data_IF_487635014869
#
_entry.id   IF_487635014869
#
_cell.length_a   1.000
_cell.length_b   1.000
_cell.length_c   1.000
_cell.angle_alpha   90.00
_cell.angle_beta   90.00
_cell.angle_gamma   90.00
#
_symmetry.space_group_name_H-M   'P 1'
#
loop_
_entity.id
_entity.type
_entity.pdbx_description
1 polymer ?
#
# COMPACT_ATOMS: atom_id res chain seq x y z
N UNK A 1 5.83 13.01 15.09
CA UNK A 1 7.00 13.69 14.71
C UNK A 1 6.23 13.87 13.32
N UNK A 2 6.11 14.61 12.47
CA UNK A 2 5.69 15.15 11.36
C UNK A 2 6.20 13.86 9.92
N UNK A 3 5.62 13.84 9.34
CA UNK A 3 6.00 13.30 7.68
C UNK A 3 6.73 14.07 7.39
N UNK A 4 7.33 13.63 6.39
CA UNK A 4 8.19 14.54 5.24
C UNK A 4 7.56 14.63 3.90
N UNK A 5 7.66 16.25 4.05
CA UNK A 5 6.40 16.53 3.35
C UNK A 5 6.19 16.35 1.89
N UNK A 6 5.03 16.16 1.27
CA UNK A 6 5.07 15.93 -0.38
C UNK A 6 5.19 17.57 -1.08
N UNK A 7 6.50 17.84 -2.03
CA UNK A 7 6.31 19.29 -2.58
C UNK A 7 5.81 18.96 -3.88
N UNK A 8 5.58 19.81 -4.65
CA UNK A 8 4.86 20.01 -5.82
C UNK A 8 5.08 21.39 -6.70
N UNK A 9 4.90 21.75 -7.50
CA UNK A 9 5.50 22.74 -7.85
C UNK A 9 4.31 23.84 -8.26
N UNK A 10 3.10 22.93 -8.64
CA UNK A 10 1.76 23.20 -9.44
C UNK A 10 0.43 22.69 -8.73
N UNK A 11 -0.68 23.38 -8.09
CA UNK A 11 -1.81 21.93 -8.16
C UNK A 11 -2.76 23.34 -8.45
N UNK A 12 -3.63 22.27 -9.01
CA UNK A 12 -5.04 22.16 -10.03
C UNK A 12 -6.01 23.19 -8.98
N UNK A 13 -6.08 24.34 -9.54
CA UNK A 13 -7.40 25.44 -8.86
C UNK A 13 -8.63 24.98 -8.88
N UNK A 14 -9.21 24.19 -9.94
CA UNK A 14 -10.60 23.52 -9.89
C UNK A 14 -10.87 21.86 -10.49
N UNK A 15 -11.85 21.40 -9.81
CA UNK A 15 -12.24 19.65 -10.22
C UNK A 15 -13.53 19.62 -10.92
N UNK A 16 -13.69 19.67 -11.74
CA UNK A 16 -14.86 19.59 -12.95
C UNK A 16 -15.12 17.95 -12.70
N UNK A 17 -16.41 17.77 -13.32
CA UNK A 17 -16.91 16.31 -13.11
C UNK A 17 -16.01 15.51 -14.45
N UNK A 18 -15.81 16.28 -15.68
CA UNK A 18 -15.49 16.00 -16.34
C UNK A 18 -13.79 15.70 -16.21
N UNK A 19 -13.01 16.61 -15.61
CA UNK A 19 -11.57 16.05 -14.81
C UNK A 19 -10.80 15.17 -14.59
N UNK A 20 -12.27 14.70 -13.46
CA UNK A 20 -12.15 13.12 -12.96
C UNK A 20 -12.46 11.82 -13.59
N UNK A 21 -12.96 12.47 -15.02
CA UNK A 21 -13.56 11.16 -16.05
C UNK A 21 -12.41 11.24 -17.12
N UNK A 22 -11.66 12.37 -17.32
CA UNK A 22 -10.59 12.18 -18.80
C UNK A 22 -9.13 12.62 -18.62
N UNK A 23 -8.98 13.53 -17.57
CA UNK A 23 -7.77 14.15 -17.01
C UNK A 23 -6.45 12.97 -16.85
N UNK A 24 -5.58 12.91 -17.19
CA UNK A 24 -4.13 12.30 -16.95
C UNK A 24 -3.94 12.33 -15.72
N UNK A 25 -4.24 10.84 -15.00
CA UNK A 25 -3.84 10.94 -13.48
C UNK A 25 -2.58 10.84 -12.99
N UNK A 26 -1.51 11.95 -13.65
CA UNK A 26 -0.69 11.96 -12.88
C UNK A 26 -0.34 12.17 -11.17
N UNK A 27 0.87 12.21 -10.99
CA UNK A 27 1.20 12.30 -9.45
C UNK A 27 0.64 13.94 -8.82
N UNK A 28 0.88 14.47 -10.05
CA UNK A 28 0.22 16.13 -9.55
C UNK A 28 -1.24 16.44 -9.36
N UNK A 29 -1.74 15.85 -10.01
CA UNK A 29 -3.31 15.63 -10.25
C UNK A 29 -3.53 14.82 -9.43
N UNK A 30 -3.01 13.21 -8.49
CA UNK A 30 -3.39 13.07 -7.07
C UNK A 30 -3.13 14.01 -6.25
N UNK A 31 -1.99 14.29 -6.31
CA UNK A 31 -1.49 15.53 -5.39
C UNK A 31 -2.78 16.40 -5.14
N UNK A 32 -2.91 17.21 -6.30
CA UNK A 32 -3.87 18.55 -6.27
C UNK A 32 -5.44 17.92 -5.67
N UNK A 33 -6.09 16.66 -5.76
CA UNK A 33 -6.82 16.01 -5.84
C UNK A 33 -7.04 16.01 -3.99
N UNK A 34 -5.97 15.16 -3.83
CA UNK A 34 -5.64 15.15 -2.28
C UNK A 34 -5.78 16.20 -1.98
N UNK A 35 -5.42 17.15 -2.19
CA UNK A 35 -5.22 18.79 -1.81
C UNK A 35 -6.83 19.61 -1.16
N UNK A 36 -7.35 19.15 -2.79
CA UNK A 36 -8.67 19.65 -3.24
C UNK A 36 -9.78 19.08 -1.86
N UNK A 37 -9.49 18.06 -2.09
CA UNK A 37 -10.67 16.95 -0.63
C UNK A 37 -10.16 17.61 0.42
N UNK A 38 -9.30 18.58 0.90
CA UNK A 38 -8.45 18.40 2.00
C UNK A 38 -7.79 16.96 2.52
N UNK A 39 -7.74 16.36 1.89
CA UNK A 39 -6.47 15.09 2.00
C UNK A 39 -5.14 15.62 2.54
N UNK A 40 -5.03 16.48 1.94
CA UNK A 40 -3.53 17.10 2.49
C UNK A 40 -3.50 18.83 2.39
N UNK A 41 -2.81 19.04 3.04
CA UNK A 41 -3.03 20.71 3.82
C UNK A 41 -1.26 20.85 3.35
N UNK A 42 -1.63 22.19 3.21
CA UNK A 42 -0.18 22.95 3.29
C UNK A 42 0.30 23.24 4.36
N UNK A 43 1.42 22.45 4.17
CA UNK A 43 2.32 22.96 5.17
C UNK A 43 3.80 23.56 5.48
N UNK A 44 3.83 24.57 3.80
CA UNK A 44 4.48 25.59 3.48
C UNK A 44 4.88 25.40 2.02
N UNK A 45 6.44 26.00 2.11
CA UNK A 45 7.00 26.25 0.73
C UNK A 45 8.53 25.81 0.98
N UNK A 46 8.70 25.44 -0.38
CA UNK A 46 10.38 25.37 -0.11
C UNK A 46 10.87 26.40 -0.44
N UNK A 47 12.34 26.48 -0.21
CA UNK A 47 13.03 27.78 -0.75
C UNK A 47 13.43 27.83 -2.12
N UNK A 48 12.91 26.98 -3.16
CA UNK A 48 12.38 26.94 -4.59
C UNK A 48 11.05 27.68 -4.90
N UNK A 49 9.95 27.48 -4.39
CA UNK A 49 8.54 27.94 -4.28
C UNK A 49 7.91 26.32 -4.71
N UNK A 50 8.43 25.14 -4.42
CA UNK A 50 7.54 24.82 -3.85
C UNK A 50 6.52 24.16 -3.24
N UNK A 51 5.48 24.25 -3.22
CA UNK A 51 4.32 23.61 -1.92
C UNK A 51 4.46 22.33 -1.49
N UNK A 52 4.74 22.30 0.01
CA UNK A 52 4.83 21.50 0.65
C UNK A 52 3.98 20.72 1.37
N UNK A 53 3.60 19.38 1.41
CA UNK A 53 1.87 19.57 1.80
C UNK A 53 2.26 18.43 2.94
N UNK A 54 1.26 18.13 3.80
CA UNK A 54 1.24 16.86 4.75
C UNK A 54 -0.25 16.43 5.23
N UNK A 55 -0.10 15.29 5.44
CA UNK A 55 -1.30 14.52 6.08
C UNK A 55 -2.04 15.29 7.45
N UNK A 56 -3.18 15.11 7.50
CA UNK A 56 -3.65 15.52 8.79
C UNK A 56 -4.29 14.57 9.46
N UNK A 57 -3.58 13.95 10.38
CA UNK A 57 -4.05 13.04 11.65
C UNK A 57 -4.71 12.30 10.99
N UNK A 58 -4.91 11.05 12.43
CA UNK A 58 -5.68 9.86 11.66
C UNK A 58 -6.85 10.36 11.77
N UNK A 59 -7.77 10.69 12.33
CA UNK A 59 -9.37 10.76 11.46
C UNK A 59 -9.19 11.32 10.21
N UNK A 60 -8.35 12.35 9.20
CA UNK A 60 -8.55 12.36 7.98
C UNK A 60 -8.04 11.32 7.11
N UNK A 61 -7.45 10.49 7.98
CA UNK A 61 -6.77 8.95 7.41
C UNK A 61 -7.70 8.27 7.12
N UNK A 62 -8.68 8.17 7.70
CA UNK A 62 -9.56 6.78 7.74
C UNK A 62 -10.52 7.36 6.38
N UNK A 63 -10.80 9.32 6.50
CA UNK A 63 -11.83 9.42 5.31
C UNK A 63 -11.19 9.44 4.17
N UNK A 64 -9.77 8.87 4.16
CA UNK A 64 -9.02 8.87 2.67
C UNK A 64 -9.30 7.44 2.39
N UNK A 65 -8.72 6.54 3.41
CA UNK A 65 -9.40 4.96 3.03
C UNK A 65 -10.68 4.65 2.15
N UNK A 66 -11.38 5.17 3.44
CA UNK A 66 -12.69 4.89 2.78
C UNK A 66 -13.10 5.39 1.55
N UNK A 67 -12.49 7.03 1.15
CA UNK A 67 -13.05 7.66 -0.34
C UNK A 67 -11.82 6.47 -1.35
N UNK A 68 -11.25 6.29 -0.82
CA UNK A 68 -10.23 5.25 -1.96
C UNK A 68 -10.59 4.21 -2.53
N UNK A 69 -11.47 3.50 -0.82
CA UNK A 69 -12.36 2.29 -1.28
C UNK A 69 -13.11 2.83 -2.23
N UNK A 70 -14.15 3.59 -1.91
CA UNK A 70 -14.95 4.20 -3.27
C UNK A 70 -15.00 4.05 -4.71
N UNK A 71 -13.29 4.68 -4.75
CA UNK A 71 -13.36 5.26 -5.87
C UNK A 71 -13.04 4.09 -6.78
N UNK A 72 -11.75 3.13 -5.84
CA UNK A 72 -11.44 2.00 -6.45
C UNK A 72 -12.62 0.65 -6.66
N UNK A 73 -13.16 0.75 -5.81
CA UNK A 73 -14.29 -0.26 -5.20
C UNK A 73 -15.69 -0.21 -5.04
N UNK A 74 -16.28 0.14 -6.29
CA UNK A 74 -17.74 1.31 -5.95
C UNK A 74 -18.79 0.18 -6.38
N UNK A 75 -18.79 -0.87 -6.64
CA UNK A 75 -19.48 -2.10 -6.47
C UNK A 75 -19.79 -2.72 -4.96
N UNK A 76 -20.72 -2.81 -4.15
CA UNK A 76 -20.97 -3.37 -3.01
C UNK A 76 -20.14 -5.09 -3.05
N UNK A 77 -20.39 -5.52 -4.06
CA UNK A 77 -20.24 -6.87 -3.98
C UNK A 77 -18.12 -7.24 -4.07
N UNK A 78 -17.71 -5.99 -4.66
CA UNK A 78 -16.04 -6.29 -4.86
C UNK A 78 -15.86 -5.25 -2.70
N UNK A 79 -16.72 -4.43 -2.40
CA UNK A 79 -16.48 -4.34 -0.91
C UNK A 79 -16.64 -5.68 -0.38
N UNK A 80 -17.39 -6.57 -0.33
CA UNK A 80 -17.81 -7.63 0.51
C UNK A 80 -16.35 -8.55 0.53
N UNK A 81 -16.12 -8.66 -0.55
CA UNK A 81 -15.03 -9.81 -1.31
C UNK A 81 -13.69 -9.15 -0.57
N UNK A 82 -13.40 -7.93 -1.20
CA UNK A 82 -12.15 -7.29 -0.10
C UNK A 82 -12.09 -7.27 1.54
N UNK A 83 -13.25 -7.40 1.86
CA UNK A 83 -13.40 -7.53 3.78
C UNK A 83 -13.34 -9.13 4.03
N UNK A 84 -13.98 -9.82 3.24
CA UNK A 84 -13.36 -11.27 3.36
C UNK A 84 -11.75 -11.51 3.12
N UNK A 85 -11.71 -11.25 2.28
CA UNK A 85 -10.11 -11.60 2.04
C UNK A 85 -9.24 -11.10 3.20
N UNK A 86 -9.60 -9.70 3.28
CA UNK A 86 -8.60 -9.16 4.86
C UNK A 86 -8.98 -9.81 5.99
N UNK A 87 -10.32 -9.85 6.45
CA UNK A 87 -10.52 -10.95 7.53
C UNK A 87 -10.09 -12.34 7.61
N UNK A 88 -10.02 -13.37 5.95
CA UNK A 88 -9.19 -14.17 6.19
C UNK A 88 -7.84 -14.30 6.41
N UNK A 89 -7.10 -13.20 6.17
CA UNK A 89 -5.79 -13.02 6.52
C UNK A 89 -5.52 -12.61 7.72
N UNK A 90 -6.46 -11.90 8.41
CA UNK A 90 -6.52 -11.51 9.89
C UNK A 90 -6.14 -12.92 10.59
N UNK A 91 -6.96 -13.45 10.85
CA UNK A 91 -7.81 -14.95 11.42
C UNK A 91 -6.69 -15.84 10.84
N UNK A 92 -5.79 -16.35 9.57
CA UNK A 92 -5.34 -17.47 9.41
C UNK A 92 -3.84 -17.29 9.17
N UNK A 93 -3.67 -16.27 8.53
CA UNK A 93 -2.90 -15.79 8.06
C UNK A 93 -2.56 -16.05 6.64
N UNK A 94 -3.49 -16.11 6.39
CA UNK A 94 -3.72 -16.76 4.37
C UNK A 94 -3.29 -15.67 3.86
N UNK A 95 -2.42 -14.97 2.27
CA UNK A 95 -2.61 -13.86 1.52
C UNK A 95 -3.33 -14.42 0.41
N UNK A 96 -3.41 -15.58 0.21
CA UNK A 96 -3.46 -16.16 -1.04
C UNK A 96 -4.93 -15.14 -1.76
N UNK A 97 -6.27 -15.60 -1.01
CA UNK A 97 -7.25 -14.55 -1.79
C UNK A 97 -7.31 -13.55 -1.71
N UNK A 98 -6.39 -12.22 -0.81
CA UNK A 98 -6.08 -11.34 -0.76
C UNK A 98 -5.84 -10.90 -2.44
N UNK A 99 -4.21 -11.65 -2.33
CA UNK A 99 -3.77 -11.65 -3.46
C UNK A 99 -4.51 -11.71 -5.26
N UNK A 100 -5.68 -12.69 -4.74
CA UNK A 100 -6.70 -13.37 -5.81
C UNK A 100 -7.60 -12.02 -6.14
N UNK A 101 -7.94 -11.47 -5.23
CA UNK A 101 -8.98 -10.16 -5.05
C UNK A 101 -8.56 -9.01 -6.05
N UNK A 102 -6.91 -8.58 -5.61
CA UNK A 102 -6.03 -7.96 -5.77
C UNK A 102 -5.76 -7.26 -7.78
N UNK A 103 -5.15 -9.22 -7.67
CA UNK A 103 -5.30 -9.60 -9.25
C UNK A 103 -6.44 -9.15 -10.20
N UNK A 104 -7.72 -9.66 -9.37
CA UNK A 104 -8.48 -9.84 -10.42
C UNK A 104 -9.85 -8.15 -10.55
N UNK A 105 -9.73 -7.58 -9.36
CA UNK A 105 -10.21 -6.58 -9.71
C UNK A 105 -9.32 -5.12 -9.98
N UNK A 106 -7.84 -4.49 -8.87
CA UNK A 106 -7.31 -3.31 -9.22
C UNK A 106 -6.28 -4.10 -10.61
N UNK A 107 -6.02 -4.68 -10.83
CA UNK A 107 -4.87 -4.89 -11.80
C UNK A 107 -5.66 -5.09 -13.14
N UNK A 108 -6.73 -5.40 -13.12
CA UNK A 108 -7.20 -5.11 -14.41
C UNK A 108 -7.74 -3.66 -14.53
N UNK A 109 -7.91 -2.97 -13.85
CA UNK A 109 -8.36 -1.63 -13.96
C UNK A 109 -7.15 -0.62 -14.39
N UNK A 110 -5.98 -1.28 -14.11
CA UNK A 110 -4.80 -0.95 -14.63
C UNK A 110 -4.31 -1.17 -15.87
N UNK A 111 -4.90 -2.65 -16.70
CA UNK A 111 -4.42 -3.28 -17.51
C UNK A 111 -4.95 -2.83 -19.20
N UNK A 112 -5.88 -1.55 -18.74
CA UNK A 112 -6.32 -0.99 -19.88
C UNK A 112 -6.12 0.36 -20.07
N UNK A 113 -5.00 1.28 -19.27
CA UNK A 113 -4.44 2.27 -19.59
C UNK A 113 -2.79 2.08 -19.55
N UNK A 114 -2.27 2.27 -20.55
CA UNK A 114 -0.66 2.35 -20.72
C UNK A 114 -0.12 2.13 -19.44
N UNK A 115 0.46 0.62 -18.98
CA UNK A 115 1.30 0.64 -17.81
C UNK A 115 1.40 1.96 -16.77
N UNK A 116 0.60 2.24 -16.26
CA UNK A 116 0.91 3.45 -15.60
C UNK A 116 1.57 3.50 -14.36
N UNK A 117 3.03 3.51 -14.79
CA UNK A 117 4.27 3.22 -13.70
C UNK A 117 3.89 2.64 -12.49
N UNK A 118 3.55 1.41 -12.53
CA UNK A 118 3.28 0.01 -11.63
C UNK A 118 4.37 0.33 -10.81
N UNK A 119 4.44 1.04 -10.07
CA UNK A 119 5.56 0.75 -8.46
C UNK A 119 5.03 0.40 -7.85
N UNK A 120 6.17 0.28 -6.90
CA UNK A 120 6.38 -0.04 -5.19
C UNK A 120 5.11 0.81 -4.51
N UNK A 121 4.77 1.62 -4.93
CA UNK A 121 4.29 2.93 -3.83
C UNK A 121 2.65 2.80 -4.39
N UNK A 122 2.21 2.18 -5.81
CA UNK A 122 1.34 1.97 -6.39
C UNK A 122 0.48 0.67 -5.52
N UNK A 123 1.41 -0.39 -5.45
CA UNK A 123 0.91 -1.71 -5.03
C UNK A 123 1.07 -1.55 -3.61
N UNK A 124 1.74 -0.67 -3.05
CA UNK A 124 1.34 -0.70 -1.05
C UNK A 124 0.16 0.07 -1.15
N UNK A 125 -0.21 0.92 -1.58
CA UNK A 125 -1.23 1.97 -1.96
C UNK A 125 -2.79 1.19 -1.94
N UNK A 126 -2.83 -0.23 -2.77
CA UNK A 126 -3.95 -1.16 -3.16
C UNK A 126 -4.22 -1.87 -1.60
N UNK A 127 -2.59 -2.41 -1.08
CA UNK A 127 -2.95 -2.81 -0.33
C UNK A 127 -2.84 -2.47 1.20
N UNK A 128 -2.81 -1.46 1.26
CA UNK A 128 -2.88 -0.59 2.65
C UNK A 128 -4.89 -0.38 2.49
N UNK A 129 -5.44 -0.04 1.24
CA UNK A 129 -6.45 0.29 1.53
C UNK A 129 -7.49 -1.00 1.55
N UNK A 130 -7.46 -1.90 1.06
CA UNK A 130 -7.89 -3.14 1.60
C UNK A 130 -7.82 -3.51 3.14
N UNK A 131 -6.19 -3.62 3.32
CA UNK A 131 -5.88 -4.04 4.81
C UNK A 131 -6.09 -3.14 5.65
N UNK A 132 -6.40 -1.82 5.48
CA UNK A 132 -6.55 -0.58 6.85
C UNK A 132 -7.53 -1.12 7.61
N UNK A 133 -7.02 -1.19 9.22
CA UNK A 133 -8.30 -1.66 9.85
C UNK A 133 -7.74 -0.93 11.21
N UNK A 134 -8.17 0.15 11.53
CA UNK A 134 -8.13 1.00 12.52
C UNK A 134 -8.59 0.19 14.27
N UNK A 135 -9.41 -0.54 13.72
CA UNK A 135 -10.49 -0.76 14.99
C UNK A 135 -9.78 -2.16 15.43
N UNK A 136 -9.41 -3.05 14.59
CA UNK A 136 -8.64 -4.26 15.37
C UNK A 136 -6.76 -4.03 15.29
N UNK A 137 -6.40 -3.30 14.58
CA UNK A 137 -4.33 -2.81 14.48
C UNK A 137 -4.21 -1.74 14.81
N UNK A 138 -3.17 -1.84 15.48
CA UNK A 138 -2.24 -0.34 15.57
C UNK A 138 -1.51 -0.45 14.13
N UNK A 139 -1.90 0.42 13.12
CA UNK A 139 -0.76 0.43 12.08
C UNK A 139 -0.16 1.50 11.97
N UNK A 140 1.39 0.92 12.15
CA UNK A 140 2.58 1.59 11.76
C UNK A 140 2.96 2.36 10.06
N UNK A 141 3.14 2.86 9.96
CA UNK A 141 3.53 3.27 8.56
C UNK A 141 4.38 4.66 8.75
N UNK A 142 5.77 3.86 9.19
CA UNK A 142 7.04 4.94 9.86
C UNK A 142 6.26 6.25 10.58
N UNK A 143 6.43 5.79 12.06
CA UNK A 143 7.51 6.70 13.24
C UNK A 143 7.29 6.21 14.54
N UNK A 144 8.30 5.66 14.89
CA UNK A 144 9.16 5.35 16.21
C UNK A 144 9.56 4.20 16.33
N UNK A 145 10.49 4.01 16.10
CA UNK A 145 11.76 3.07 16.65
C UNK A 145 12.54 2.49 15.53
N UNK A 146 13.63 3.11 15.52
CA UNK A 146 14.75 2.21 15.16
C UNK A 146 15.65 2.37 13.29
N UNK A 147 14.62 3.34 12.51
CA UNK A 147 15.50 3.17 11.05
C UNK A 147 15.96 2.93 10.28
N UNK A 148 14.80 1.82 10.17
CA UNK A 148 14.91 0.62 8.94
C UNK A 148 13.56 0.27 9.55
N UNK A 149 12.60 0.14 8.16
CA UNK A 149 11.17 0.60 8.04
C UNK A 149 10.66 -0.99 7.16
N UNK A 150 9.62 -1.88 7.52
CA UNK A 150 8.74 -2.10 6.79
C UNK A 150 7.42 -1.97 6.44
N UNK A 151 7.64 -1.94 5.05
CA UNK A 151 6.90 -1.21 4.41
C UNK A 151 5.36 -1.42 4.76
N UNK A 152 4.76 -2.64 5.81
CA UNK A 152 3.29 -2.38 6.59
C UNK A 152 3.79 -3.34 7.84
N UNK A 153 3.43 -2.80 8.70
CA UNK A 153 3.20 -3.38 9.99
C UNK A 153 1.94 -3.13 10.58
N UNK A 154 0.94 -4.57 11.27
CA UNK A 154 -0.20 -4.23 11.45
C UNK A 154 -0.26 -4.87 12.70
N UNK A 155 -0.10 -4.67 13.99
CA UNK A 155 -0.05 -5.01 15.07
C UNK A 155 -1.66 -4.86 15.49
N UNK A 156 -1.93 -5.93 16.13
CA UNK A 156 -2.95 -6.79 16.65
C UNK A 156 -3.41 -5.70 17.86
N UNK A 157 -4.49 -4.27 18.06
CA UNK A 157 -4.20 -3.69 19.69
C UNK A 157 -4.41 -4.91 20.64
N UNK A 158 -4.11 -4.48 21.89
CA UNK A 158 -3.99 -5.30 23.00
C UNK A 158 -5.80 -5.62 23.60
N UNK A 159 -6.54 -4.74 23.17
CA UNK A 159 -8.05 -5.09 23.64
C UNK A 159 -8.43 -6.44 22.87
N UNK A 160 -7.77 -6.05 21.30
CA UNK A 160 -8.22 -6.88 20.39
C UNK A 160 -7.90 -8.41 20.35
N UNK A 161 -6.97 -8.88 21.39
CA UNK A 161 -5.71 -9.87 21.10
C UNK A 161 -6.91 -11.29 21.89
N UNK A 162 -8.05 -10.84 21.92
CA UNK A 162 -8.84 -12.35 22.54
C UNK A 162 -9.63 -12.86 21.47
N UNK A 163 -9.32 -11.78 20.61
CA UNK A 163 -9.96 -12.70 19.30
C UNK A 163 -8.14 -13.24 18.59
N UNK A 164 -8.53 -14.51 17.75
CA UNK A 164 -7.29 -15.46 17.24
C UNK A 164 -6.65 -14.40 16.17
N UNK A 165 -6.72 -13.34 15.94
CA UNK A 165 -6.00 -12.19 14.54
C UNK A 165 -4.36 -12.83 14.88
N UNK A 166 -3.91 -12.51 13.36
CA UNK A 166 -2.46 -12.40 13.45
C UNK A 166 -1.79 -11.19 13.46
N UNK A 167 -0.71 -11.14 13.90
CA UNK A 167 0.10 -9.75 13.98
C UNK A 167 0.64 -9.64 12.01
N UNK A 168 0.73 -8.61 11.11
CA UNK A 168 1.05 -9.10 10.08
C UNK A 168 2.38 -8.27 9.78
N UNK A 169 3.10 -8.59 9.01
CA UNK A 169 4.76 -7.80 8.74
C UNK A 169 4.62 -7.97 6.97
N UNK A 170 4.71 -6.99 5.95
CA UNK A 170 4.71 -6.82 4.55
C UNK A 170 5.90 -5.90 4.71
N UNK A 171 6.53 -6.73 3.80
CA UNK A 171 7.58 -6.16 2.73
C UNK A 171 7.37 -5.79 1.19
N UNK A 172 7.62 -4.85 0.43
CA UNK A 172 7.27 -4.78 -0.83
C UNK A 172 8.52 -4.60 -1.94
N UNK A 173 8.56 -5.00 -3.07
CA UNK A 173 9.60 -5.04 -3.79
C UNK A 173 8.80 -4.82 -4.83
N UNK A 174 9.36 -4.21 -5.77
CA UNK A 174 9.27 -3.82 -7.11
C UNK A 174 10.39 -4.57 -8.54
N UNK A 175 9.99 -5.08 -9.35
CA UNK A 175 10.62 -5.33 -10.35
C UNK A 175 10.61 -4.49 -11.44
N UNK A 176 10.71 -3.71 -12.00
CA UNK A 176 10.36 -3.63 -13.05
C UNK A 176 11.10 -4.31 -14.70
N UNK A 177 10.04 -4.27 -15.71
CA UNK A 177 9.98 -5.20 -16.62
C UNK A 177 11.67 -5.28 -17.55
N UNK A 178 12.13 -3.92 -17.15
CA UNK A 178 13.67 -4.28 -17.64
C UNK A 178 14.78 -4.74 -16.77
N UNK A 179 14.97 -4.41 -15.94
CA UNK A 179 15.17 -5.21 -14.99
C UNK A 179 15.03 -6.68 -15.19
N UNK A 180 13.58 -7.75 -15.16
CA UNK A 180 13.59 -8.45 -15.51
C UNK A 180 13.77 -9.19 -17.17
N UNK A 181 14.17 -7.94 -18.01
CA UNK A 181 14.26 -8.49 -19.49
C UNK A 181 13.30 -9.49 -20.10
N UNK A 182 11.95 -8.26 -19.61
CA UNK A 182 10.92 -8.99 -20.30
C UNK A 182 9.99 -7.92 -20.58
N UNK A 183 9.20 -8.23 -21.70
CA UNK A 183 7.88 -6.93 -21.92
C UNK A 183 6.70 -7.97 -21.34
N UNK A 184 5.89 -6.61 -21.00
CA UNK A 184 4.21 -6.93 -20.84
C UNK A 184 3.48 -8.12 -20.80
N UNK A 185 4.04 -7.70 -22.68
CA UNK A 185 3.33 -9.40 -22.76
C UNK A 185 3.92 -10.54 -22.39
N UNK A 186 5.31 -10.77 -22.64
CA UNK A 186 5.93 -12.22 -21.89
C UNK A 186 5.23 -12.38 -20.88
N UNK A 187 5.53 -11.43 -19.89
CA UNK A 187 5.56 -11.71 -18.25
C UNK A 187 4.46 -12.33 -17.85
N UNK A 188 2.77 -11.55 -18.81
CA UNK A 188 1.90 -11.92 -18.37
C UNK A 188 1.51 -13.54 -19.30
N UNK A 189 2.46 -14.09 -19.75
CA UNK A 189 2.29 -15.61 -20.23
C UNK A 189 2.91 -16.60 -19.27
N UNK A 190 3.97 -15.69 -18.57
CA UNK A 190 4.96 -16.77 -17.15
C UNK A 190 3.78 -17.23 -16.15
N UNK A 191 3.70 -18.33 -15.85
CA UNK A 191 3.19 -18.80 -14.57
C UNK A 191 3.65 -17.87 -13.35
N UNK A 192 3.36 -18.15 -12.05
CA UNK A 192 3.99 -17.42 -11.11
C UNK A 192 5.28 -18.35 -10.74
N UNK A 193 5.53 -19.59 -10.93
CA UNK A 193 6.55 -20.59 -10.35
C UNK A 193 7.31 -19.79 -11.64
N UNK A 194 7.50 -19.88 -13.01
CA UNK A 194 8.35 -19.16 -13.86
C UNK A 194 9.24 -17.65 -13.23
N UNK A 195 7.49 -16.78 -12.90
CA UNK A 195 8.05 -15.59 -12.89
C UNK A 195 8.90 -15.31 -11.37
N UNK A 196 8.67 -16.72 -10.27
CA UNK A 196 9.66 -16.68 -9.18
C UNK A 196 11.21 -17.20 -9.49
N UNK A 197 11.29 -17.65 -10.93
CA UNK A 197 12.13 -18.42 -11.39
C UNK A 197 13.43 -17.16 -11.83
N UNK A 198 12.61 -15.85 -11.92
CA UNK A 198 13.47 -14.76 -12.54
C UNK A 198 14.78 -14.39 -11.65
N UNK A 199 15.98 -14.19 -12.03
CA UNK A 199 17.20 -13.81 -11.80
C UNK A 199 16.50 -12.53 -10.62
N UNK A 200 16.20 -11.67 -11.05
CA UNK A 200 15.59 -10.16 -10.60
C UNK A 200 14.68 -10.43 -9.39
N UNK A 201 13.74 -11.30 -9.82
CA UNK A 201 12.51 -11.57 -8.70
C UNK A 201 13.35 -12.43 -7.61
N UNK A 202 14.34 -13.22 -8.00
CA UNK A 202 14.74 -13.63 -6.75
C UNK A 202 15.90 -12.82 -5.97
N UNK A 203 16.38 -12.12 -6.32
CA UNK A 203 17.42 -11.07 -5.69
C UNK A 203 16.07 -9.57 -4.88
N UNK A 204 15.31 -9.74 -5.54
CA UNK A 204 13.92 -8.78 -4.53
C UNK A 204 13.84 -9.99 -3.23
N UNK A 205 13.10 -10.83 -3.50
CA UNK A 205 13.08 -11.92 -2.46
C UNK A 205 13.76 -12.35 -1.61
N UNK A 206 15.34 -12.31 -1.75
CA UNK A 206 16.37 -12.24 -1.49
C UNK A 206 16.57 -10.74 -0.20
N UNK A 207 16.51 -9.92 -0.77
CA UNK A 207 16.48 -8.38 -0.10
C UNK A 207 15.23 -8.45 0.75
N UNK A 208 13.99 -8.43 0.24
CA UNK A 208 13.25 -8.81 1.00
C UNK A 208 13.37 -9.47 2.65
N UNK A 209 13.21 -10.63 2.21
CA UNK A 209 13.45 -11.47 3.21
C UNK A 209 14.54 -10.99 4.33
N UNK A 210 15.71 -10.49 3.95
CA UNK A 210 16.51 -10.46 4.93
C UNK A 210 16.09 -9.06 5.99
N UNK A 211 15.69 -7.88 5.02
CA UNK A 211 14.41 -6.92 5.97
C UNK A 211 13.51 -7.75 6.66
N UNK A 212 12.87 -8.49 6.48
CA UNK A 212 11.40 -9.00 6.90
C UNK A 212 11.75 -9.69 8.37
N UNK A 213 13.26 -10.04 8.48
CA UNK A 213 13.71 -10.83 9.29
C UNK A 213 14.80 -10.56 10.32
N UNK A 214 15.06 -9.11 10.27
CA UNK A 214 15.67 -8.13 11.01
C UNK A 214 14.59 -7.48 11.56
N UNK A 215 13.49 -6.87 10.88
CA UNK A 215 12.14 -6.66 11.68
C UNK A 215 11.27 -7.39 12.75
N UNK A 216 11.13 -8.59 12.15
CA UNK A 216 10.98 -9.55 12.98
C UNK A 216 11.63 -9.38 14.49
N UNK A 217 12.94 -9.58 14.71
CA UNK A 217 13.66 -9.80 15.84
C UNK A 217 13.54 -8.40 16.69
N UNK A 218 12.96 -7.17 15.96
CA UNK A 218 12.89 -5.77 16.71
C UNK A 218 11.41 -6.33 17.27
N UNK A 219 10.34 -6.53 16.59
CA UNK A 219 9.02 -6.55 16.96
C UNK A 219 8.71 -7.64 17.90
N UNK A 220 9.67 -8.98 17.82
CA UNK A 220 9.91 -10.11 18.63
C UNK A 220 10.23 -9.83 20.01
N UNK A 221 11.30 -8.72 20.04
CA UNK A 221 11.98 -8.53 21.31
C UNK A 221 11.11 -7.21 22.01
N UNK A 222 9.87 -6.25 20.85
CA UNK A 222 9.23 -4.97 21.34
C UNK A 222 7.90 -5.80 22.56
N UNK A 223 7.12 -6.87 21.73
CA UNK A 223 6.26 -7.49 22.04
C UNK A 223 6.28 -9.01 22.58
N UNK A 224 7.37 -9.65 22.72
CA UNK A 224 7.54 -10.84 23.05
C UNK A 224 6.54 -11.66 22.82
N UNK A 225 5.75 -12.26 23.68
CA UNK A 225 4.70 -14.06 23.90
C UNK A 225 3.62 -13.36 23.18
N UNK A 226 3.34 -12.17 23.35
CA UNK A 226 1.99 -11.56 22.94
C UNK A 226 1.71 -11.55 21.33
N UNK A 227 3.30 -11.56 20.96
CA UNK A 227 3.25 -11.59 19.48
C UNK A 227 2.72 -12.77 18.20
N UNK A 228 1.75 -12.33 17.58
CA UNK A 228 1.32 -13.82 16.83
C UNK A 228 1.83 -13.40 14.98
N UNK A 229 2.92 -12.79 14.54
CA UNK A 229 3.14 -12.61 13.60
C UNK A 229 3.41 -13.54 12.25
N UNK A 230 2.88 -12.75 11.23
CA UNK A 230 3.14 -13.66 10.15
C UNK A 230 3.63 -12.28 9.14
N UNK A 231 4.47 -12.98 8.63
CA UNK A 231 5.18 -11.87 7.48
C UNK A 231 5.73 -12.54 5.72
N UNK A 232 5.66 -11.56 5.14
CA UNK A 232 5.35 -11.67 3.80
C UNK A 232 6.15 -10.92 2.55
N UNK A 233 6.87 -11.74 1.65
CA UNK A 233 7.41 -10.67 0.56
C UNK A 233 6.50 -10.80 -0.64
N UNK A 234 6.51 -9.76 -0.75
CA UNK A 234 5.49 -9.72 -2.04
C UNK A 234 6.61 -8.82 -3.33
N UNK A 235 6.96 -9.47 -4.55
CA UNK A 235 7.45 -9.13 -5.41
C UNK A 235 6.97 -9.21 -6.35
#
# INVERSE_FOLDING_TARGET
HEQPPLATQTLAHRFGVEDMLYTVKDTTFMVSLLYYFGVLSLAGETNFGELVLKIPNLVVRKLYVERIRDMFLPDFQDQKESQQAAKTLYQTGDMQPLCKFLERGYFKVFDNRDYFEADELTIKTVFLTVLFNEALYIMDSEAELDRTYADLVMIVRPQMRRYPLKDILIEFKYVSLSAAKLTGKKAKQLDIEKLKALPAVQEKLAESRNQLDKYRLVLESKYGNLLRLRTYSVV
#
